data_IF_484611762405
#
_entry.id   IF_484611762405
#
_cell.length_a   1.000
_cell.length_b   1.000
_cell.length_c   1.000
_cell.angle_alpha   90.00
_cell.angle_beta   90.00
_cell.angle_gamma   90.00
#
_symmetry.space_group_name_H-M   'P 1'
#
loop_
_entity.id
_entity.type
_entity.pdbx_description
1 polymer ?
#
# COMPACT_ATOMS: atom_id res chain seq x y z
N UNK A 1 19.92 8.46 -8.19
CA UNK A 1 19.05 7.49 -7.22
C UNK A 1 19.70 7.65 -5.80
N UNK A 2 18.38 7.94 -5.14
CA UNK A 2 19.43 7.93 -3.08
C UNK A 2 19.22 6.44 -2.92
N UNK A 3 20.17 6.48 -1.68
CA UNK A 3 20.61 4.84 -1.53
C UNK A 3 19.28 4.61 -0.64
N UNK A 4 18.71 3.34 -0.34
CA UNK A 4 17.59 2.68 0.20
C UNK A 4 18.37 2.71 1.56
N UNK A 5 19.61 2.17 2.46
CA UNK A 5 20.11 2.02 3.74
C UNK A 5 21.32 3.15 3.54
N UNK A 6 21.41 3.87 4.69
CA UNK A 6 22.81 4.55 5.58
C UNK A 6 23.37 3.55 6.59
N UNK A 7 24.61 4.00 6.95
CA UNK A 7 25.05 3.34 7.74
C UNK A 7 25.75 4.57 8.75
N UNK A 8 25.36 4.56 10.26
CA UNK A 8 25.60 5.40 11.57
C UNK A 8 26.49 4.60 12.02
N UNK A 9 27.25 5.35 12.26
CA UNK A 9 27.82 4.86 14.10
C UNK A 9 26.52 5.23 15.30
N UNK A 10 26.52 3.96 16.02
CA UNK A 10 25.75 4.29 17.44
C UNK A 10 26.48 3.43 18.31
N UNK A 11 26.27 4.19 19.76
CA UNK A 11 26.04 3.47 20.96
C UNK A 11 25.06 2.32 21.18
N UNK A 12 26.00 1.22 21.68
CA UNK A 12 24.92 0.07 22.20
C UNK A 12 25.42 -0.43 23.43
N UNK A 13 24.13 -0.66 24.17
CA UNK A 13 23.89 -0.74 25.39
C UNK A 13 23.31 -2.34 25.05
N UNK A 14 24.61 -3.28 26.08
CA UNK A 14 23.60 -4.63 25.97
C UNK A 14 23.77 -5.09 27.32
N UNK A 15 23.34 -5.82 28.06
CA UNK A 15 23.50 -5.93 29.31
C UNK A 15 24.26 -5.10 30.27
N UNK A 16 24.41 -4.01 30.51
CA UNK A 16 24.88 -2.86 30.95
C UNK A 16 26.38 -2.69 30.22
N UNK A 17 26.73 -3.41 29.48
CA UNK A 17 28.14 -3.22 28.55
C UNK A 17 27.97 -2.26 27.23
N UNK A 18 28.73 -1.08 27.84
CA UNK A 18 28.51 0.14 26.31
C UNK A 18 29.79 -0.03 25.18
N UNK A 19 29.08 -0.50 24.23
CA UNK A 19 30.14 -0.54 22.61
C UNK A 19 29.88 0.57 21.70
N UNK A 20 30.05 0.78 20.70
CA UNK A 20 30.53 1.39 19.68
C UNK A 20 30.44 0.87 17.84
N UNK A 21 29.54 1.08 17.72
CA UNK A 21 29.57 0.32 16.82
C UNK A 21 28.51 0.92 15.15
N UNK A 22 28.89 0.60 13.84
CA UNK A 22 28.45 1.13 12.68
C UNK A 22 26.90 0.22 12.61
N UNK A 23 25.44 0.67 12.35
CA UNK A 23 24.40 0.28 12.27
C UNK A 23 24.36 0.66 10.96
N UNK A 24 23.41 -0.06 10.26
CA UNK A 24 22.35 -0.54 9.09
C UNK A 24 20.69 0.55 9.13
N UNK A 25 20.68 2.12 9.20
CA UNK A 25 19.45 2.49 9.19
C UNK A 25 18.55 2.53 7.47
N UNK A 26 17.58 2.61 7.28
CA UNK A 26 16.62 2.55 6.00
C UNK A 26 16.96 4.25 6.11
N UNK A 27 17.02 4.85 4.69
CA UNK A 27 16.82 5.61 4.34
C UNK A 27 15.64 6.53 4.17
N UNK A 28 15.11 7.33 5.05
CA UNK A 28 13.85 8.50 4.60
C UNK A 28 14.18 9.71 3.70
N UNK A 29 13.36 9.86 2.70
CA UNK A 29 13.68 11.19 1.91
C UNK A 29 12.09 11.57 1.29
N UNK A 30 12.36 12.78 1.14
CA UNK A 30 10.51 13.06 1.01
C UNK A 30 10.80 13.15 -0.59
N UNK A 31 9.55 12.59 -1.26
CA UNK A 31 9.10 12.58 -2.49
C UNK A 31 8.22 13.64 -2.93
N UNK A 32 8.40 14.51 -3.73
CA UNK A 32 7.42 15.32 -4.52
C UNK A 32 6.59 14.94 -5.47
N UNK A 33 5.43 14.57 -5.49
CA UNK A 33 4.61 13.91 -6.87
C UNK A 33 3.53 15.33 -7.63
N UNK A 34 4.16 15.22 -8.62
CA UNK A 34 3.28 15.99 -9.70
C UNK A 34 2.20 15.27 -10.40
N UNK A 35 1.27 15.94 -11.05
CA UNK A 35 0.41 15.75 -11.80
C UNK A 35 0.59 16.76 -13.10
N UNK A 36 0.87 16.15 -14.36
CA UNK A 36 0.66 17.64 -15.30
C UNK A 36 1.40 18.42 -14.86
N UNK A 37 3.00 18.51 -14.76
CA UNK A 37 3.24 19.54 -13.87
C UNK A 37 3.32 20.70 -12.65
N UNK A 38 2.03 20.19 -12.40
CA UNK A 38 1.62 21.01 -11.16
C UNK A 38 2.22 19.55 -9.90
N UNK A 39 2.16 20.73 -9.06
CA UNK A 39 2.38 19.76 -7.70
C UNK A 39 1.00 19.02 -7.20
N UNK A 40 1.00 17.75 -6.33
CA UNK A 40 -0.11 17.31 -5.87
C UNK A 40 0.27 17.02 -4.64
N UNK A 41 0.96 16.17 -4.17
CA UNK A 41 1.40 15.41 -2.80
C UNK A 41 3.20 15.76 -2.89
N UNK A 42 3.52 15.95 -1.51
CA UNK A 42 4.84 15.54 -0.75
C UNK A 42 4.55 14.02 0.43
N UNK A 43 5.58 13.26 -0.18
CA UNK A 43 5.43 11.80 0.84
C UNK A 43 6.86 11.47 1.34
N UNK A 44 6.55 11.27 2.93
CA UNK A 44 8.25 10.37 2.91
C UNK A 44 8.35 9.21 2.61
N UNK A 45 9.53 8.64 1.86
CA UNK A 45 9.63 7.10 1.62
C UNK A 45 10.72 7.00 1.54
N UNK A 46 11.36 5.44 1.75
CA UNK A 46 12.35 5.35 1.31
C UNK A 46 12.49 5.08 -0.26
N UNK A 47 13.89 6.04 -0.73
CA UNK A 47 14.22 5.74 -2.22
C UNK A 47 14.17 3.82 -3.01
N UNK A 48 13.58 4.62 -4.36
CA UNK A 48 13.54 3.24 -4.86
C UNK A 48 11.96 3.07 -5.31
N UNK A 49 11.70 2.42 -6.78
CA UNK A 49 9.95 2.24 -7.04
C UNK A 49 9.60 3.76 -7.19
N UNK A 50 10.20 4.94 -7.24
CA UNK A 50 9.43 5.88 -6.72
C UNK A 50 8.61 6.32 -8.13
N UNK A 51 8.85 5.88 -9.48
CA UNK A 51 7.94 5.82 -10.25
C UNK A 51 6.53 5.15 -10.16
N UNK A 52 6.56 3.92 -8.90
CA UNK A 52 5.47 2.88 -9.06
C UNK A 52 4.56 3.46 -7.60
N UNK A 53 5.63 3.92 -6.92
CA UNK A 53 5.15 5.30 -5.99
C UNK A 53 4.08 6.06 -6.52
N UNK A 54 4.65 7.22 -7.24
CA UNK A 54 3.90 7.87 -7.80
C UNK A 54 2.23 7.49 -8.38
N UNK A 55 2.58 6.44 -9.41
CA UNK A 55 1.26 5.88 -10.15
C UNK A 55 0.59 4.94 -9.33
N UNK A 56 1.14 4.60 -8.14
CA UNK A 56 -0.29 3.77 -7.26
C UNK A 56 -0.87 4.85 -6.31
N UNK A 57 -0.13 5.72 -6.31
CA UNK A 57 -0.59 6.76 -5.39
C UNK A 57 -2.01 7.80 -6.49
N UNK A 58 -1.50 7.87 -7.45
CA UNK A 58 -2.39 8.17 -8.32
C UNK A 58 -4.01 7.73 -8.72
N UNK A 59 -3.57 5.75 -8.96
CA UNK A 59 -4.46 5.08 -8.80
C UNK A 59 -5.65 5.06 -7.63
N UNK A 60 -5.25 5.51 -6.29
CA UNK A 60 -5.56 5.44 -4.99
C UNK A 60 -6.31 6.48 -5.19
N UNK A 61 -6.21 7.68 -5.60
CA UNK A 61 -6.91 9.20 -6.07
C UNK A 61 -7.47 8.80 -6.95
N UNK A 62 -8.27 7.73 -7.78
CA UNK A 62 -8.72 7.97 -8.73
C UNK A 62 -8.04 8.19 -9.96
N UNK A 63 -7.50 8.92 -9.82
CA UNK A 63 -6.66 9.33 -11.00
C UNK A 63 -6.79 8.45 -12.85
N UNK A 64 -5.87 7.52 -11.97
CA UNK A 64 -5.16 6.13 -12.94
C UNK A 64 -5.92 5.29 -12.66
N UNK A 65 -6.88 4.32 -13.87
CA UNK A 65 -7.64 3.13 -13.47
C UNK A 65 -6.77 2.04 -14.33
N UNK A 66 -6.04 2.41 -15.55
CA UNK A 66 -5.42 1.32 -16.61
C UNK A 66 -3.56 1.70 -17.43
N UNK A 67 -3.39 1.35 -17.39
CA UNK A 67 -2.26 1.36 -18.10
C UNK A 67 -2.28 2.55 -19.46
N UNK A 68 -3.22 2.47 -20.21
CA UNK A 68 -3.40 3.37 -20.85
C UNK A 68 -3.45 4.68 -20.80
N UNK A 69 -4.19 5.04 -19.32
CA UNK A 69 -4.72 6.54 -18.83
C UNK A 69 -3.08 7.17 -18.46
N UNK A 70 -1.46 6.18 -18.44
CA UNK A 70 -0.63 6.68 -18.16
C UNK A 70 0.20 7.30 -19.65
N UNK A 71 0.53 8.29 -19.73
CA UNK A 71 1.55 8.79 -20.86
C UNK A 71 2.98 8.59 -20.63
N UNK A 72 3.50 9.30 -19.42
CA UNK A 72 4.49 9.01 -19.07
C UNK A 72 4.90 9.40 -17.49
N UNK A 73 5.93 9.04 -16.92
CA UNK A 73 6.32 9.37 -15.63
C UNK A 73 8.13 10.05 -15.77
N UNK A 74 8.29 10.66 -15.02
CA UNK A 74 10.01 11.48 -15.43
C UNK A 74 10.40 12.25 -14.35
N UNK A 75 11.54 12.13 -13.83
CA UNK A 75 11.84 12.95 -12.50
C UNK A 75 12.30 14.24 -13.04
N UNK A 76 11.68 14.69 -12.05
CA UNK A 76 11.89 16.43 -12.38
C UNK A 76 13.26 16.89 -12.24
N UNK A 77 14.56 17.64 -12.72
CA UNK A 77 15.31 18.29 -12.20
C UNK A 77 14.92 18.95 -11.14
N UNK A 78 15.49 18.24 -9.29
CA UNK A 78 15.76 19.73 -8.67
C UNK A 78 16.90 19.82 -8.24
N UNK A 79 17.78 20.91 -8.11
CA UNK A 79 18.58 21.30 -8.20
C UNK A 79 19.12 21.34 -6.80
N UNK A 80 20.30 20.82 -6.48
CA UNK A 80 20.95 20.93 -5.37
C UNK A 80 21.92 21.60 -5.65
N UNK A 81 22.63 22.79 -4.98
CA UNK A 81 23.53 24.02 -5.18
C UNK A 81 24.71 23.43 -5.85
N UNK A 82 24.88 22.50 -6.31
CA UNK A 82 25.83 21.99 -7.15
C UNK A 82 25.42 21.69 -8.53
N UNK A 83 23.48 21.71 -8.39
CA UNK A 83 23.34 21.44 -10.10
C UNK A 83 22.92 19.71 -9.81
N UNK A 84 23.46 19.29 -9.06
CA UNK A 84 22.81 17.56 -9.50
C UNK A 84 21.85 17.55 -9.01
N UNK A 85 20.89 16.50 -9.81
CA UNK A 85 19.46 16.22 -9.66
C UNK A 85 19.01 15.56 -7.87
N UNK A 86 18.57 15.55 -7.64
CA UNK A 86 18.32 15.36 -6.02
C UNK A 86 16.83 13.83 -6.14
N UNK A 87 16.99 13.88 -7.50
CA UNK A 87 15.53 12.26 -7.68
C UNK A 87 14.27 12.69 -6.74
N UNK A 88 13.94 13.80 -6.34
CA UNK A 88 13.09 13.89 -5.18
C UNK A 88 11.83 14.10 -5.62
N UNK A 89 11.53 14.94 -6.98
CA UNK A 89 10.17 14.68 -7.45
C UNK A 89 10.04 14.43 -8.62
N UNK A 90 8.96 13.01 -9.24
CA UNK A 90 8.50 12.97 -9.76
C UNK A 90 7.33 13.86 -10.41
N UNK A 91 7.13 13.76 -12.06
CA UNK A 91 5.99 14.33 -12.81
C UNK A 91 5.30 12.98 -13.72
N UNK A 92 3.99 12.98 -12.96
CA UNK A 92 3.44 11.75 -14.22
C UNK A 92 2.41 12.52 -15.18
N UNK A 93 2.45 12.41 -16.07
CA UNK A 93 1.87 13.03 -17.60
C UNK A 93 1.10 11.83 -17.55
N UNK A 94 -0.49 12.57 -17.67
CA UNK A 94 -1.60 11.42 -18.28
C UNK A 94 -1.86 11.16 -19.59
N UNK A 95 -2.32 10.37 -20.40
CA UNK A 95 -3.01 10.40 -21.88
C UNK A 95 -4.14 11.36 -21.73
N UNK A 96 -3.78 12.13 -23.33
CA UNK A 96 -4.83 13.09 -23.15
C UNK A 96 -6.53 12.87 -23.32
N UNK A 97 -7.14 13.54 -22.56
CA UNK A 97 -8.68 13.45 -22.56
C UNK A 97 -9.05 12.15 -21.05
N UNK A 98 -7.75 11.35 -20.20
CA UNK A 98 -7.97 10.90 -18.89
C UNK A 98 -8.63 11.58 -18.04
N UNK A 99 -9.83 11.26 -17.43
CA UNK A 99 -10.40 12.36 -16.31
C UNK A 99 -9.96 12.74 -14.99
N UNK A 100 -9.55 13.84 -14.77
CA UNK A 100 -9.00 13.99 -13.39
C UNK A 100 -10.16 14.36 -12.80
N UNK A 101 -10.39 13.79 -10.90
CA UNK A 101 -11.33 14.13 -10.24
C UNK A 101 -10.90 15.23 -10.46
N UNK A 102 -12.44 16.53 -9.60
CA UNK A 102 -12.09 17.71 -8.86
C UNK A 102 -11.08 17.44 -7.67
N UNK A 103 -11.63 16.43 -6.85
CA UNK A 103 -11.39 16.29 -5.13
C UNK A 103 -9.78 16.54 -5.21
N UNK A 104 -8.55 15.83 -6.41
CA UNK A 104 -7.28 15.95 -6.72
C UNK A 104 -7.00 17.32 -6.40
N UNK A 105 -7.31 17.81 -7.25
CA UNK A 105 -6.70 19.61 -7.64
C UNK A 105 -7.13 20.45 -6.33
N UNK A 106 -8.03 20.03 -5.53
CA UNK A 106 -8.28 21.20 -4.19
C UNK A 106 -7.30 20.62 -3.07
N UNK A 107 -6.62 19.53 -2.99
CA UNK A 107 -5.67 19.16 -2.12
C UNK A 107 -4.76 19.76 -2.11
N UNK A 108 -4.34 20.98 -1.31
CA UNK A 108 -3.42 22.29 -1.04
C UNK A 108 -2.24 21.08 -0.63
N UNK A 109 -1.22 21.23 -1.17
CA UNK A 109 0.28 20.84 -0.72
C UNK A 109 1.12 19.95 0.17
N UNK A 110 0.08 20.00 1.29
CA UNK A 110 1.10 19.68 2.60
C UNK A 110 0.01 18.34 3.01
N UNK A 111 -0.19 17.32 2.28
CA UNK A 111 -1.11 16.48 3.34
C UNK A 111 0.30 15.52 3.83
N UNK A 112 0.53 15.35 4.72
CA UNK A 112 1.48 14.38 5.43
C UNK A 112 -0.23 13.54 5.29
N UNK A 113 -0.04 12.08 5.76
CA UNK A 113 -1.17 10.52 6.08
C UNK A 113 -2.00 11.49 7.03
N UNK A 114 -2.95 11.72 6.77
CA UNK A 114 -4.20 11.75 8.01
C UNK A 114 -4.60 12.92 8.16
N UNK A 115 -5.05 13.35 6.83
CA UNK A 115 -6.43 15.19 7.53
C UNK A 115 -7.24 14.95 6.90
N UNK A 116 -8.32 13.97 7.07
CA UNK A 116 -9.67 15.60 6.83
C UNK A 116 -10.49 15.02 6.17
N UNK A 117 -11.12 14.04 5.63
CA UNK A 117 -12.33 14.12 5.18
C UNK A 117 -13.35 13.52 6.25
N UNK A 118 -14.65 14.28 6.68
CA UNK A 118 -15.42 13.21 7.39
C UNK A 118 -15.42 11.99 6.98
N UNK A 119 -15.28 10.99 7.78
CA UNK A 119 -15.55 9.35 7.74
C UNK A 119 -16.83 9.29 6.55
N UNK A 120 -17.91 9.86 6.51
CA UNK A 120 -18.93 9.11 5.28
C UNK A 120 -18.77 9.70 4.30
N UNK A 121 -18.27 10.84 4.11
CA UNK A 121 -18.28 11.78 3.17
C UNK A 121 -16.57 11.27 2.21
N UNK A 122 -15.98 10.41 3.15
CA UNK A 122 -14.69 9.72 2.55
C UNK A 122 -15.41 8.39 2.08
N UNK A 123 -16.07 7.71 2.58
CA UNK A 123 -16.82 6.58 2.09
C UNK A 123 -17.57 6.78 0.81
N UNK A 124 -18.14 7.61 0.63
CA UNK A 124 -19.28 7.88 -0.15
C UNK A 124 -18.36 7.99 -1.37
N UNK A 125 -16.95 9.03 -1.40
CA UNK A 125 -16.22 9.29 -3.09
C UNK A 125 -15.08 8.07 -2.85
N UNK A 126 -14.88 7.00 -2.13
CA UNK A 126 -14.52 5.62 -2.83
C UNK A 126 -15.46 4.76 -2.98
N UNK A 127 -16.39 4.86 -3.02
CA UNK A 127 -17.61 3.98 -3.89
C UNK A 127 -17.98 4.91 -5.18
N UNK A 128 -18.24 6.18 -5.37
CA UNK A 128 -18.62 6.95 -6.43
C UNK A 128 -17.17 6.65 -7.71
N UNK A 129 -16.04 7.18 -6.96
CA UNK A 129 -15.01 6.77 -7.70
C UNK A 129 -14.14 5.41 -8.07
N UNK A 130 -14.09 4.21 -7.28
CA UNK A 130 -14.01 2.92 -7.48
C UNK A 130 -14.39 2.46 -9.14
N UNK A 131 -13.72 2.34 -9.70
CA UNK A 131 -13.77 1.71 -11.41
C UNK A 131 -14.32 0.28 -11.48
N UNK A 132 -13.52 -0.63 -10.53
CA UNK A 132 -13.75 -1.86 -10.43
C UNK A 132 -14.56 -2.27 -8.80
N UNK A 133 -16.11 -2.55 -8.59
CA UNK A 133 -16.40 -2.83 -7.92
C UNK A 133 -16.52 -4.37 -7.60
N UNK A 134 -16.04 -4.47 -6.25
CA UNK A 134 -15.65 -5.99 -5.70
C UNK A 134 -16.61 -7.20 -5.34
N UNK A 135 -17.94 -6.98 -5.48
CA UNK A 135 -19.48 -7.23 -5.60
C UNK A 135 -18.96 -7.87 -6.95
N UNK A 136 -18.93 -7.83 -8.17
CA UNK A 136 -18.67 -8.34 -9.36
C UNK A 136 -17.27 -8.66 -9.66
N UNK A 137 -17.00 -8.72 -8.45
CA UNK A 137 -15.25 -9.76 -8.68
C UNK A 137 -15.24 -11.25 -8.64
N UNK A 138 -14.92 -12.04 -9.44
CA UNK A 138 -15.09 -13.79 -9.74
C UNK A 138 -14.94 -13.91 -8.21
N UNK A 139 -16.03 -15.22 -7.70
CA UNK A 139 -15.72 -15.61 -6.90
C UNK A 139 -14.55 -16.39 -5.77
N UNK A 140 -13.85 -16.07 -4.49
CA UNK A 140 -12.81 -16.66 -4.16
C UNK A 140 -13.56 -17.32 -3.25
N UNK A 141 -12.23 -18.50 -3.21
CA UNK A 141 -12.72 -19.36 -1.62
C UNK A 141 -11.37 -19.71 -1.53
N UNK A 142 -11.38 -18.72 -0.61
CA UNK A 142 -9.09 -19.01 0.25
C UNK A 142 -9.75 -19.49 1.67
N UNK A 143 -8.45 -20.47 1.30
CA UNK A 143 -8.62 -21.68 2.64
C UNK A 143 -8.01 -20.50 4.11
N UNK A 144 -8.76 -20.76 5.12
CA UNK A 144 -8.14 -19.57 6.28
C UNK A 144 -6.60 -20.61 6.91
N UNK A 145 -6.26 -21.92 6.92
CA UNK A 145 -4.99 -21.96 6.70
C UNK A 145 -3.67 -21.56 5.74
N UNK A 146 -4.09 -21.32 4.53
CA UNK A 146 -3.35 -21.14 3.94
C UNK A 146 -2.84 -19.19 4.27
N UNK A 147 -4.40 -18.74 4.49
CA UNK A 147 -3.84 -17.16 5.05
C UNK A 147 -3.06 -17.11 5.98
N UNK A 148 -3.15 -18.35 6.98
CA UNK A 148 -2.33 -18.75 8.27
C UNK A 148 -0.48 -17.80 7.88
N UNK A 149 -0.62 -18.73 7.06
CA UNK A 149 1.30 -19.00 6.33
C UNK A 149 1.61 -17.56 5.66
N UNK A 150 0.68 -16.84 4.69
CA UNK A 150 1.21 -16.06 4.85
C UNK A 150 2.31 -14.59 5.32
N UNK A 151 1.58 -14.25 6.42
CA UNK A 151 2.70 -13.47 7.04
C UNK A 151 3.98 -14.03 7.22
N UNK A 152 4.59 -15.12 7.72
CA UNK A 152 5.87 -15.80 7.70
C UNK A 152 6.29 -15.72 6.00
N UNK A 153 5.67 -15.91 5.55
CA UNK A 153 6.01 -15.72 3.56
C UNK A 153 6.30 -14.45 3.55
N UNK A 154 5.43 -13.60 4.08
CA UNK A 154 5.82 -11.95 3.71
C UNK A 154 7.19 -11.44 4.76
N UNK A 155 7.55 -12.21 6.08
CA UNK A 155 8.60 -12.00 6.65
C UNK A 155 10.14 -12.52 6.29
N UNK A 156 9.69 -13.49 5.75
CA UNK A 156 10.90 -14.55 4.85
C UNK A 156 11.37 -13.56 3.66
N UNK A 157 10.17 -13.04 2.48
CA UNK A 157 11.19 -12.16 1.76
C UNK A 157 11.39 -10.54 2.05
N UNK A 158 11.05 -10.06 2.96
CA UNK A 158 11.34 -8.71 3.35
C UNK A 158 13.47 -8.70 3.58
N UNK A 159 13.91 -8.18 2.38
CA UNK A 159 15.31 -8.24 2.35
C UNK A 159 15.67 -6.87 3.40
N UNK A 160 15.58 -6.24 3.21
CA UNK A 160 15.44 -4.51 3.57
C UNK A 160 15.45 -4.73 5.23
N UNK A 161 14.24 -5.03 5.88
CA UNK A 161 13.80 -4.92 6.94
C UNK A 161 14.45 -6.03 7.63
N UNK A 162 15.12 -7.02 7.49
CA UNK A 162 16.18 -8.00 7.89
C UNK A 162 17.54 -7.15 8.53
N UNK A 163 18.26 -6.07 7.48
CA UNK A 163 18.72 -5.64 7.93
C UNK A 163 18.72 -4.27 9.00
N UNK A 164 17.54 -3.91 8.75
CA UNK A 164 17.44 -2.17 9.36
C UNK A 164 16.30 -2.30 10.44
N UNK A 165 15.32 -3.12 10.48
CA UNK A 165 14.64 -3.30 10.84
C UNK A 165 13.39 -1.93 11.20
N UNK A 166 14.03 -1.16 10.42
CA UNK A 166 12.72 0.10 10.05
C UNK A 166 11.78 -0.25 9.25
N UNK A 167 11.51 -1.04 8.09
CA UNK A 167 10.52 -1.13 7.01
C UNK A 167 9.05 -1.47 7.35
N UNK A 168 7.99 -1.26 6.86
CA UNK A 168 6.50 -1.94 6.65
C UNK A 168 6.47 -2.43 5.38
N UNK A 169 6.11 -3.40 5.19
CA UNK A 169 5.99 -4.19 3.82
C UNK A 169 4.45 -4.51 3.24
N UNK A 170 4.25 -4.73 2.17
CA UNK A 170 3.64 -5.06 1.76
C UNK A 170 3.42 -6.05 0.47
N UNK A 171 2.84 -7.23 0.27
CA UNK A 171 2.47 -8.19 -0.52
C UNK A 171 1.25 -8.54 -1.55
N UNK A 172 1.59 -8.98 -2.49
CA UNK A 172 0.43 -9.60 -3.54
C UNK A 172 0.53 -11.12 -3.66
N UNK A 173 -0.14 -11.65 -3.17
CA UNK A 173 -0.29 -13.52 -3.22
C UNK A 173 -1.74 -13.88 -4.00
N UNK A 174 -1.17 -14.91 -4.88
CA UNK A 174 -2.56 -15.23 -5.22
C UNK A 174 -3.54 -16.19 -4.61
N UNK A 175 -4.17 -16.07 -5.16
CA UNK A 175 -5.76 -17.43 -4.07
C UNK A 175 -5.10 -18.63 -3.25
N UNK A 176 -3.83 -19.01 -4.03
CA UNK A 176 -3.70 -20.07 -3.93
C UNK A 176 -1.95 -19.93 -2.76
N UNK A 177 -1.34 -18.63 -2.45
CA UNK A 177 -0.76 -18.17 -1.36
C UNK A 177 0.83 -18.39 -2.14
N UNK A 178 0.68 -18.16 -3.84
CA UNK A 178 1.78 -17.82 -4.26
C UNK A 178 2.66 -16.46 -4.27
N UNK A 179 3.33 -15.56 -3.70
CA UNK A 179 3.75 -14.56 -3.77
C UNK A 179 4.09 -14.43 -5.44
N UNK A 180 3.28 -12.99 -5.33
CA UNK A 180 3.51 -12.50 -6.60
C UNK A 180 4.61 -11.25 -6.83
N UNK A 181 4.06 -10.16 -5.48
CA UNK A 181 5.27 -9.22 -5.81
C UNK A 181 5.38 -8.86 -3.73
N UNK A 182 6.40 -8.07 -3.64
CA UNK A 182 6.58 -7.45 -2.56
C UNK A 182 7.19 -6.11 -2.44
N UNK A 183 6.79 -5.09 -1.90
CA UNK A 183 7.42 -3.67 -1.79
C UNK A 183 7.59 -3.62 0.14
N UNK A 184 8.60 -2.91 -0.03
CA UNK A 184 9.11 -2.71 1.63
C UNK A 184 9.14 -0.98 1.41
N UNK A 185 8.80 0.05 2.27
CA UNK A 185 8.98 1.32 2.55
C UNK A 185 8.73 1.61 4.12
N UNK A 186 9.22 2.75 4.50
CA UNK A 186 9.34 3.64 6.06
C UNK A 186 7.90 3.69 5.89
N UNK A 187 7.01 3.80 5.01
CA UNK A 187 5.64 4.54 4.76
C UNK A 187 4.54 2.97 4.27
N UNK A 188 3.95 2.71 5.70
CA UNK A 188 3.12 1.46 5.00
C UNK A 188 1.77 1.77 4.09
N UNK A 189 1.45 3.09 3.42
CA UNK A 189 0.60 3.68 2.86
C UNK A 189 1.70 3.34 1.25
N UNK A 190 3.02 3.89 1.20
CA UNK A 190 3.91 3.55 -0.29
C UNK A 190 4.09 2.52 -0.43
N UNK A 191 4.02 1.46 0.86
CA UNK A 191 4.64 0.11 -0.07
C UNK A 191 3.19 -0.62 -0.76
N UNK A 192 1.95 -0.04 -0.40
CA UNK A 192 1.15 -0.33 -0.99
C UNK A 192 0.64 0.30 -2.34
N UNK A 193 1.05 1.68 -2.55
CA UNK A 193 1.08 2.25 -4.06
C UNK A 193 2.50 1.78 -4.42
N UNK A 194 3.56 1.64 -4.19
CA UNK A 194 4.74 0.94 -4.95
C UNK A 194 3.76 -0.46 -5.86
N UNK A 195 3.39 -1.15 -5.24
CA UNK A 195 2.79 -2.55 -5.21
C UNK A 195 1.45 -2.45 -6.35
N UNK A 196 0.27 -1.07 -6.44
CA UNK A 196 -0.37 -0.84 -7.41
C UNK A 196 0.13 -0.17 -8.32
N UNK A 197 0.96 0.70 -8.01
CA UNK A 197 1.43 1.57 -9.16
C UNK A 197 2.13 0.25 -10.27
N UNK A 198 2.89 -0.45 -9.65
CA UNK A 198 3.65 -1.61 -10.13
C UNK A 198 2.96 -2.45 -11.50
N UNK A 199 1.52 -2.64 -10.50
CA UNK A 199 0.60 -3.75 -11.62
C UNK A 199 0.25 -2.73 -12.41
N UNK A 200 -0.12 -1.38 -12.10
CA UNK A 200 -0.46 -0.54 -13.25
C UNK A 200 0.72 -0.49 -14.31
N UNK A 201 1.83 -0.12 -14.30
CA UNK A 201 2.77 -0.20 -15.35
C UNK A 201 2.77 -1.38 -16.15
N UNK A 202 2.45 -2.59 -14.95
CA UNK A 202 2.18 -3.79 -16.13
C UNK A 202 0.99 -4.33 -16.78
N UNK A 203 0.12 -2.91 -16.71
CA UNK A 203 -1.32 -3.42 -17.12
C UNK A 203 -1.41 -4.52 -16.65
N UNK A 204 -1.99 -4.76 -15.36
CA UNK A 204 -2.41 -5.63 -14.49
C UNK A 204 -3.54 -5.65 -13.94
N UNK A 205 -3.63 -4.21 -13.62
CA UNK A 205 -4.66 -4.12 -13.25
C UNK A 205 -6.34 -4.29 -13.86
N UNK A 206 -7.36 -4.76 -13.36
CA UNK A 206 -7.78 -4.81 -11.67
C UNK A 206 -7.14 -6.27 -11.55
N UNK A 207 -6.43 -6.08 -9.91
CA UNK A 207 -5.94 -7.58 -8.97
C UNK A 207 -7.45 -8.08 -8.67
N UNK A 208 -7.69 -8.80 -9.14
CA UNK A 208 -9.13 -9.47 -9.34
C UNK A 208 -9.12 -10.61 -8.27
N UNK A 209 -8.06 -11.57 -8.60
CA UNK A 209 -7.47 -12.45 -7.70
C UNK A 209 -6.39 -12.64 -7.21
N UNK A 210 -6.80 -11.44 -6.44
CA UNK A 210 -5.18 -11.26 -5.46
C UNK A 210 -5.53 -11.42 -4.20
N UNK A 211 -4.67 -11.64 -3.03
CA UNK A 211 -4.64 -11.26 -1.46
C UNK A 211 -3.66 -10.30 -1.23
N UNK A 212 -3.78 -8.82 -0.59
CA UNK A 212 -2.75 -7.87 -0.09
C UNK A 212 -2.85 -7.91 1.24
N UNK A 213 -1.78 -8.64 1.42
CA UNK A 213 -1.15 -8.50 2.96
C UNK A 213 -0.09 -7.63 3.45
N UNK A 214 -0.51 -7.14 4.47
CA UNK A 214 0.39 -5.50 4.94
C UNK A 214 0.91 -6.24 6.66
N UNK A 215 2.02 -5.43 6.44
CA UNK A 215 2.64 -6.18 7.83
C UNK A 215 2.53 -4.90 9.07
N UNK A 216 1.50 -4.18 8.74
CA UNK A 216 1.06 -3.17 9.76
C UNK A 216 -0.65 -3.55 9.98
N UNK A 217 -0.59 -2.21 10.54
CA UNK A 217 -2.12 -2.22 10.76
C UNK A 217 -3.59 -1.95 9.59
N UNK A 218 -4.28 -2.52 9.32
CA UNK A 218 -5.16 -2.27 7.62
C UNK A 218 -6.04 -0.64 8.23
N UNK A 219 -5.96 0.69 7.66
CA UNK A 219 -6.58 1.78 8.14
C UNK A 219 -7.15 1.83 6.93
N UNK A 220 -8.35 2.90 7.10
CA UNK A 220 -9.00 3.69 6.11
C UNK A 220 -8.24 3.38 4.75
N UNK A 221 -7.15 4.06 4.78
CA UNK A 221 -6.56 4.41 3.28
C UNK A 221 -6.14 2.88 2.36
N UNK A 222 -5.49 2.42 3.45
CA UNK A 222 -4.76 0.92 2.96
C UNK A 222 -6.34 0.19 2.66
N UNK A 223 -7.21 -0.18 3.05
CA UNK A 223 -8.76 -0.15 2.47
C UNK A 223 -9.27 -0.02 1.10
N UNK A 224 -8.96 2.00 1.51
CA UNK A 224 -9.28 2.11 0.27
C UNK A 224 -8.73 2.04 -0.99
N UNK A 225 -7.09 1.85 -1.13
CA UNK A 225 -6.09 1.42 -2.33
C UNK A 225 -6.41 -0.07 -2.52
N UNK A 226 -7.01 -1.11 -1.89
CA UNK A 226 -6.72 -1.96 -1.72
C UNK A 226 -7.98 -2.37 -2.91
N UNK A 227 -9.59 -1.27 -2.46
CA UNK A 227 -10.91 -1.13 -3.60
C UNK A 227 -10.36 -0.87 -4.83
N UNK A 228 -9.61 0.59 -4.83
CA UNK A 228 -9.32 1.56 -5.80
C UNK A 228 -8.21 0.91 -7.00
N UNK A 229 -7.94 -0.49 -6.04
CA UNK A 229 -6.84 -1.26 -7.23
C UNK A 229 -7.61 -2.31 -7.66
N UNK A 230 -8.75 -2.29 -7.55
CA UNK A 230 -9.98 -3.98 -7.45
C UNK A 230 -9.04 -5.05 -6.68
N UNK A 231 -8.69 -5.09 -5.66
CA UNK A 231 -7.90 -5.85 -4.67
C UNK A 231 -9.51 -6.78 -3.98
N UNK A 232 -9.67 -7.69 -3.96
CA UNK A 232 -10.83 -8.54 -3.31
C UNK A 232 -10.62 -8.71 -1.53
N UNK A 233 -9.63 -9.00 -1.32
CA UNK A 233 -8.97 -9.44 0.15
C UNK A 233 -7.72 -8.30 0.63
N UNK A 234 -7.66 -8.16 1.56
CA UNK A 234 -6.80 -7.26 2.63
C UNK A 234 -6.81 -8.01 4.12
N UNK A 235 -5.33 -8.31 3.91
CA UNK A 235 -5.29 -8.93 5.28
C UNK A 235 -4.43 -8.13 6.40
N UNK A 236 -4.35 -8.26 7.74
CA UNK A 236 -3.18 -7.60 8.17
C UNK A 236 -2.92 -7.85 9.49
N UNK A 237 -1.61 -8.20 9.62
CA UNK A 237 -0.98 -8.60 10.80
C UNK A 237 -1.43 -7.83 12.17
N UNK A 238 -1.90 -6.83 12.05
CA UNK A 238 -2.33 -6.05 13.25
C UNK A 238 -3.59 -5.47 13.17
N UNK A 239 -4.73 -4.61 13.84
CA UNK A 239 -5.56 -4.54 13.81
C UNK A 239 -6.34 -3.00 12.61
N UNK A 240 -7.18 -3.32 12.30
CA UNK A 240 -8.01 -2.38 11.30
C UNK A 240 -8.54 -1.60 12.15
N UNK A 241 -8.91 -0.41 11.56
CA UNK A 241 -9.36 0.95 12.35
C UNK A 241 -10.77 0.83 12.03
N UNK A 242 -11.74 1.34 12.65
CA UNK A 242 -13.36 0.98 12.95
C UNK A 242 -13.46 1.81 11.08
N UNK A 243 -12.96 2.35 10.52
CA UNK A 243 -13.50 3.10 9.38
C UNK A 243 -12.98 2.43 8.38
N UNK A 244 -12.02 1.63 8.28
CA UNK A 244 -11.51 0.39 7.26
C UNK A 244 -12.55 -0.98 7.60
N UNK A 245 -13.13 -1.32 8.30
CA UNK A 245 -13.96 -2.41 8.45
C UNK A 245 -15.50 -1.41 8.15
N UNK A 246 -16.24 -0.31 8.19
CA UNK A 246 -16.78 0.21 7.69
C UNK A 246 -16.95 0.00 5.92
N UNK A 247 -15.70 0.75 5.32
CA UNK A 247 -15.40 0.79 3.60
C UNK A 247 -15.55 -0.60 3.63
N UNK A 248 -14.63 -1.63 4.45
CA UNK A 248 -15.19 -2.81 3.79
C UNK A 248 -16.24 -4.04 3.78
N UNK A 249 -17.11 -3.15 4.92
CA UNK A 249 -18.57 -3.75 4.62
C UNK A 249 -19.12 -3.02 3.53
N UNK A 250 -18.92 -1.72 3.05
CA UNK A 250 -19.63 -1.36 1.84
C UNK A 250 -19.43 -1.51 0.72
N UNK A 251 -17.91 -2.12 0.30
CA UNK A 251 -17.43 -2.36 -1.06
C UNK A 251 -17.21 -3.49 -1.06
N UNK A 252 -17.86 -4.68 0.02
CA UNK A 252 -17.68 -5.82 0.03
C UNK A 252 -16.15 -6.43 -0.41
N UNK A 253 -15.10 -5.55 0.63
CA UNK A 253 -13.79 -5.76 0.34
C UNK A 253 -14.21 -7.47 1.52
N UNK A 254 -12.87 -8.26 1.45
CA UNK A 254 -12.83 -9.54 2.92
C UNK A 254 -11.69 -8.58 3.03
N UNK A 255 -12.00 -8.45 4.54
CA UNK A 255 -10.89 -7.72 5.48
C UNK A 255 -10.45 -8.50 6.64
N UNK A 256 -8.86 -9.12 6.66
CA UNK A 256 -8.85 -9.84 8.00
C UNK A 256 -7.57 -8.72 8.76
N UNK A 257 -8.21 -9.17 10.18
CA UNK A 257 -6.77 -8.14 10.59
C UNK A 257 -6.55 -9.49 11.92
N UNK A 258 -5.18 -9.28 12.56
CA UNK A 258 -4.69 -9.72 13.64
C UNK A 258 -4.29 -11.07 12.95
N UNK A 259 -3.93 -11.23 11.82
CA UNK A 259 -3.07 -12.46 11.16
C UNK A 259 -2.23 -12.94 11.67
N UNK A 260 -1.68 -13.97 13.16
CA UNK A 260 -0.95 -14.20 13.20
C UNK A 260 -0.65 -15.93 13.42
N UNK A 261 -0.30 -16.33 12.18
CA UNK A 261 -0.43 -18.19 12.78
C UNK A 261 -1.74 -18.56 12.28
N UNK A 262 -2.16 -19.26 13.09
CA UNK A 262 -3.92 -19.72 12.85
C UNK A 262 -4.91 -19.31 13.34
N UNK A 263 -4.42 -17.79 13.85
CA UNK A 263 -4.89 -17.18 14.33
C UNK A 263 -5.45 -15.60 13.63
N UNK A 264 -7.16 -15.44 13.73
CA UNK A 264 -7.00 -14.41 12.54
C UNK A 264 -8.52 -13.37 13.02
N UNK A 265 -9.07 -13.11 12.69
CA UNK A 265 -10.11 -11.93 12.99
C UNK A 265 -10.75 -11.23 11.51
N UNK A 266 -11.89 -12.10 11.32
CA UNK A 266 -12.77 -11.87 9.84
C UNK A 266 -13.81 -10.53 10.25
N UNK A 267 -13.28 -9.24 9.71
CA UNK A 267 -14.04 -8.17 10.12
C UNK A 267 -15.03 -8.07 8.72
N UNK A 268 -15.10 -8.28 7.81
CA UNK A 268 -15.52 -8.04 6.53
C UNK A 268 -15.65 -9.48 5.55
N UNK A 269 -16.60 -10.00 4.66
CA UNK A 269 -16.20 -10.18 3.44
C UNK A 269 -15.81 -11.80 3.38
N UNK A 270 -16.60 -12.45 4.86
CA UNK A 270 -16.36 -13.63 4.81
C UNK A 270 -16.86 -14.88 4.10
N UNK A 271 -17.35 -14.38 3.35
CA UNK A 271 -17.99 -15.13 1.95
C UNK A 271 -16.75 -15.75 0.88
N UNK A 272 -15.88 -15.29 0.95
CA UNK A 272 -14.60 -15.30 0.34
C UNK A 272 -13.72 -16.24 0.97
N UNK A 273 -14.07 -16.54 2.37
CA UNK A 273 -13.11 -17.63 3.01
C UNK A 273 -13.83 -19.72 2.82
N UNK A 274 -13.20 -20.21 2.63
CA UNK A 274 -13.65 -21.89 3.01
C UNK A 274 -13.67 -21.83 4.13
N UNK A 275 -14.54 -21.37 5.35
CA UNK A 275 -15.23 -21.29 6.46
C UNK A 275 -15.86 -22.77 6.75
N UNK A 276 -15.23 -23.82 7.03
CA UNK A 276 -15.82 -24.63 7.70
C UNK A 276 -17.42 -24.85 8.31
N UNK A 277 -18.65 -24.57 7.96
CA UNK A 277 -20.05 -24.44 8.76
C UNK A 277 -19.59 -25.19 10.02
N UNK A 278 -19.36 -24.52 11.26
CA UNK A 278 -19.48 -24.94 12.38
C UNK A 278 -20.47 -25.45 13.13
N UNK A 279 -20.88 -26.36 12.88
CA UNK A 279 -22.51 -27.37 13.47
C UNK A 279 -22.59 -26.80 14.76
N UNK A 280 -23.49 -25.74 14.91
CA UNK A 280 -23.78 -25.04 16.56
C UNK A 280 -24.37 -25.81 17.04
N UNK A 281 -23.16 -26.37 18.38
CA UNK A 281 -23.40 -27.24 19.31
C UNK A 281 -24.53 -26.32 20.03
N UNK A 282 -25.54 -25.94 19.91
CA UNK A 282 -26.10 -25.94 21.12
C UNK A 282 -26.39 -26.17 22.60
N UNK A 283 -25.45 -25.63 23.12
CA UNK A 283 -25.30 -26.57 25.00
C UNK A 283 -26.29 -25.37 25.98
#
# INVERSE_FOLDING_TARGET
MGRVTERRKVIRIRDGAISSRPDTLVTEEPLEIRLNGKPLAITMRTPGDDFALAAGFLVSEGVLAQHSDLHNIVYCAGATADGSNTYNVVDVTTTPGTPIPDITLERNVYTTSSCGLCGKASLDAVRTTTRWPLNDTPPLHIDPDLLADLPDRLRAAQRVFDRTGGLHAAALFTEHGELLDIREDVGRHNAVDKLVGRALQNADLPLSRVILLVSGRASFELAQKAVMAGIPVLAAVSAPSSLAVDLAAETGLTLVGFLRGPSMNVYAGEHRLALETATATQT
#
